data_IF_316257256692
#
_entry.id   IF_316257256692
#
_cell.length_a   1.000
_cell.length_b   1.000
_cell.length_c   1.000
_cell.angle_alpha   90.00
_cell.angle_beta   90.00
_cell.angle_gamma   90.00
#
_symmetry.space_group_name_H-M   'P 1'
#
loop_
_entity.id
_entity.type
_entity.pdbx_description
1 polymer ?
#
# COMPACT_ATOMS: atom_id res chain seq x y z
N UNK A 1 52.90 20.14 -8.91
CA UNK A 1 52.08 18.66 -7.68
C UNK A 1 50.76 18.38 -8.62
N UNK A 2 50.80 17.12 -9.16
CA UNK A 2 49.77 16.64 -9.63
C UNK A 2 49.26 15.93 -9.00
N UNK A 3 47.85 16.26 -8.77
CA UNK A 3 46.85 15.79 -7.57
C UNK A 3 46.09 14.52 -8.57
N UNK A 4 46.33 12.87 -8.13
CA UNK A 4 45.66 12.37 -8.81
C UNK A 4 44.38 11.77 -7.45
N UNK A 5 43.71 12.41 -8.39
CA UNK A 5 42.19 11.97 -7.64
C UNK A 5 41.98 10.55 -7.99
N UNK A 6 42.37 9.83 -6.99
CA UNK A 6 41.03 8.54 -7.06
C UNK A 6 39.79 7.96 -6.59
N UNK A 7 39.69 7.77 -8.13
CA UNK A 7 38.20 7.48 -8.15
C UNK A 7 37.63 6.39 -7.17
N UNK A 8 36.74 6.36 -6.28
CA UNK A 8 36.86 4.53 -5.39
C UNK A 8 36.44 3.41 -6.40
N UNK A 9 37.53 2.62 -6.56
CA UNK A 9 36.53 1.45 -7.21
C UNK A 9 35.14 1.24 -7.15
N UNK A 10 34.67 0.96 -8.26
CA UNK A 10 33.70 0.16 -8.51
C UNK A 10 33.29 -1.38 -7.76
N UNK A 11 32.59 -1.53 -6.88
CA UNK A 11 33.01 -2.69 -6.42
C UNK A 11 32.20 -3.76 -7.86
N UNK A 12 33.46 -4.37 -7.82
CA UNK A 12 33.44 -5.65 -9.20
C UNK A 12 31.97 -6.79 -8.77
N UNK A 13 31.08 -6.37 -9.94
CA UNK A 13 29.84 -7.29 -10.51
C UNK A 13 30.38 -9.28 -10.17
N UNK A 14 29.55 -9.80 -9.32
CA UNK A 14 30.18 -11.59 -9.37
C UNK A 14 29.78 -11.41 -10.85
N UNK A 15 30.45 -12.42 -11.09
CA UNK A 15 30.35 -13.02 -12.85
C UNK A 15 29.69 -14.36 -13.09
N UNK A 16 28.41 -14.37 -13.67
CA UNK A 16 27.44 -15.27 -13.86
C UNK A 16 27.96 -16.44 -14.03
N UNK A 17 27.64 -17.66 -13.14
CA UNK A 17 27.46 -18.82 -13.54
C UNK A 17 27.05 -19.55 -14.27
N UNK A 18 25.49 -18.81 -14.09
CA UNK A 18 24.32 -19.06 -15.71
C UNK A 18 24.15 -17.61 -16.30
N UNK A 19 23.81 -17.17 -17.44
CA UNK A 19 23.65 -16.12 -17.75
C UNK A 19 22.32 -16.93 -19.04
N UNK A 20 20.68 -15.85 -19.33
CA UNK A 20 20.51 -15.90 -20.34
C UNK A 20 20.92 -14.94 -20.57
N UNK A 21 20.68 -14.13 -22.04
CA UNK A 21 20.91 -13.04 -23.37
C UNK A 21 19.86 -12.60 -24.36
N UNK A 22 19.39 -12.04 -24.60
CA UNK A 22 18.79 -11.54 -25.34
C UNK A 22 19.40 -11.93 -26.84
N UNK A 23 18.75 -11.64 -28.25
CA UNK A 23 19.98 -11.84 -29.68
C UNK A 23 20.37 -11.01 -30.03
N UNK A 24 20.09 -9.41 -28.78
CA UNK A 24 21.12 -8.25 -29.68
C UNK A 24 22.71 -8.52 -28.39
N UNK A 25 22.61 -9.64 -27.51
CA UNK A 25 23.49 -9.77 -26.12
C UNK A 25 23.14 -9.06 -24.81
N UNK A 26 22.09 -8.29 -24.68
CA UNK A 26 21.92 -7.91 -23.78
C UNK A 26 21.12 -9.25 -22.39
N UNK A 27 21.78 -8.47 -21.01
CA UNK A 27 21.73 -9.66 -20.11
C UNK A 27 20.51 -10.04 -19.89
N UNK A 28 19.44 -10.53 -19.48
CA UNK A 28 18.33 -11.20 -18.77
C UNK A 28 17.59 -11.80 -18.00
N UNK A 29 18.37 -12.80 -17.74
CA UNK A 29 18.62 -13.50 -16.08
C UNK A 29 20.19 -13.59 -16.08
N UNK A 30 20.65 -13.46 -14.53
CA UNK A 30 21.90 -14.12 -14.10
C UNK A 30 21.58 -14.96 -12.59
N UNK A 31 22.03 -15.82 -12.54
CA UNK A 31 22.80 -16.83 -11.38
C UNK A 31 23.83 -16.56 -10.86
N UNK A 32 24.12 -16.23 -9.83
CA UNK A 32 25.90 -15.95 -8.93
C UNK A 32 26.01 -17.43 -7.92
N UNK A 33 27.22 -17.87 -8.12
CA UNK A 33 27.66 -18.46 -7.17
C UNK A 33 26.92 -18.65 -5.58
N UNK A 34 26.95 -17.80 -5.23
CA UNK A 34 26.76 -17.44 -3.80
C UNK A 34 25.11 -17.69 -3.57
N UNK A 35 24.27 -17.97 -4.61
CA UNK A 35 22.72 -18.13 -5.00
C UNK A 35 21.99 -17.48 -5.17
N UNK A 36 22.90 -15.97 -5.49
CA UNK A 36 21.85 -14.96 -5.56
C UNK A 36 21.29 -15.14 -7.17
N UNK A 37 20.41 -14.28 -7.62
CA UNK A 37 20.25 -14.14 -8.95
C UNK A 37 19.68 -12.54 -9.02
N UNK A 38 19.81 -12.34 -10.70
CA UNK A 38 19.13 -10.88 -11.13
C UNK A 38 18.52 -11.18 -12.51
N UNK A 39 17.16 -10.77 -12.59
CA UNK A 39 16.23 -10.44 -13.39
C UNK A 39 16.70 -9.24 -14.42
N UNK A 40 16.82 -8.91 -15.24
CA UNK A 40 17.39 -7.66 -16.15
C UNK A 40 15.55 -7.41 -17.00
N UNK A 41 16.02 -6.47 -17.93
CA UNK A 41 15.30 -6.19 -18.97
C UNK A 41 15.32 -4.25 -18.98
N UNK A 42 14.45 -4.02 -20.17
CA UNK A 42 14.25 -2.29 -20.47
C UNK A 42 12.87 -2.17 -20.34
N UNK A 43 13.24 -0.77 -19.28
CA UNK A 43 11.74 0.04 -19.27
C UNK A 43 11.18 0.87 -20.34
N UNK A 44 9.96 0.11 -20.99
CA UNK A 44 9.44 0.63 -22.27
C UNK A 44 7.80 0.32 -22.11
N UNK A 45 7.17 1.21 -21.45
CA UNK A 45 5.58 1.01 -21.03
C UNK A 45 4.87 0.87 -22.36
N UNK A 46 5.15 1.82 -23.50
CA UNK A 46 4.61 2.76 -24.62
C UNK A 46 4.37 0.83 -25.41
N UNK A 47 5.60 -0.09 -25.29
CA UNK A 47 5.41 -1.29 -26.15
C UNK A 47 5.39 -2.70 -25.56
N UNK A 48 4.58 -2.38 -24.44
CA UNK A 48 4.48 -3.73 -23.38
C UNK A 48 3.75 -4.83 -24.44
N UNK A 49 4.28 -5.55 -23.78
CA UNK A 49 3.69 -7.31 -24.04
C UNK A 49 3.82 -8.08 -22.49
N UNK A 50 2.41 -8.42 -22.87
CA UNK A 50 2.40 -9.28 -21.61
C UNK A 50 3.09 -10.43 -21.59
N UNK A 51 4.27 -10.61 -20.45
CA UNK A 51 4.97 -11.89 -20.14
C UNK A 51 4.40 -13.28 -19.94
N UNK A 52 2.94 -13.21 -19.64
CA UNK A 52 1.86 -14.23 -19.17
C UNK A 52 0.65 -13.94 -19.69
N UNK A 53 0.41 -15.25 -20.38
CA UNK A 53 -1.42 -15.55 -21.04
C UNK A 53 -2.05 -15.09 -19.43
N UNK A 54 -2.96 -14.31 -19.64
CA UNK A 54 -4.08 -13.65 -18.62
C UNK A 54 -5.14 -15.25 -18.43
N UNK A 55 -5.04 -16.18 -19.25
CA UNK A 55 -5.77 -17.76 -19.38
C UNK A 55 -4.83 -18.75 -18.33
N UNK A 56 -3.75 -18.43 -17.90
CA UNK A 56 -2.89 -19.54 -17.52
C UNK A 56 -3.00 -19.58 -15.65
N UNK A 57 -3.89 -19.50 -15.46
CA UNK A 57 -4.22 -19.35 -13.48
C UNK A 57 -3.73 -20.52 -12.86
N UNK A 58 -2.96 -19.79 -11.98
CA UNK A 58 -1.69 -20.76 -11.01
C UNK A 58 -1.16 -20.03 -10.17
N UNK A 59 0.22 -20.86 -9.37
CA UNK A 59 1.30 -20.09 -8.73
C UNK A 59 2.22 -19.60 -9.19
N UNK A 60 2.36 -18.57 -9.47
CA UNK A 60 3.40 -17.75 -10.48
C UNK A 60 4.22 -16.68 -9.86
N UNK A 61 5.66 -16.71 -10.42
CA UNK A 61 6.14 -15.68 -10.65
C UNK A 61 6.76 -14.86 -11.24
N UNK A 62 6.40 -13.66 -11.59
CA UNK A 62 6.20 -12.84 -12.87
C UNK A 62 7.47 -11.28 -12.84
N UNK A 63 8.23 -11.39 -13.33
CA UNK A 63 9.05 -9.88 -13.74
C UNK A 63 8.23 -9.31 -15.00
N UNK A 64 7.79 -7.85 -14.77
CA UNK A 64 7.39 -7.39 -16.18
C UNK A 64 8.29 -6.56 -16.60
N UNK A 65 9.66 -6.49 -17.14
CA UNK A 65 10.50 -5.39 -16.92
C UNK A 65 9.99 -4.12 -17.81
N UNK A 66 9.38 -4.10 -18.56
CA UNK A 66 8.67 -3.23 -19.93
C UNK A 66 8.12 -1.95 -18.83
N UNK A 67 7.64 -2.40 -17.69
CA UNK A 67 6.87 -1.60 -16.57
C UNK A 67 7.43 -1.78 -15.29
N UNK A 68 8.66 -2.58 -15.40
CA UNK A 68 8.88 -2.40 -13.50
C UNK A 68 8.27 -3.09 -13.08
N UNK A 69 7.53 -4.23 -13.47
CA UNK A 69 6.00 -4.77 -12.20
C UNK A 69 6.44 -6.69 -11.80
N UNK A 70 5.98 -6.17 -10.48
CA UNK A 70 6.55 -7.91 -10.25
C UNK A 70 4.99 -8.47 -9.82
N UNK A 71 4.91 -9.63 -9.65
CA UNK A 71 4.09 -10.37 -9.28
C UNK A 71 4.15 -12.17 -8.48
N UNK A 72 3.59 -12.08 -7.68
CA UNK A 72 4.06 -13.16 -6.46
C UNK A 72 3.11 -14.28 -6.44
N UNK A 73 2.51 -15.62 -6.81
CA UNK A 73 1.56 -15.37 -5.51
C UNK A 73 0.24 -17.22 -6.50
N UNK A 74 -0.68 -16.94 -6.16
CA UNK A 74 -1.42 -18.01 -6.75
C UNK A 74 -2.80 -16.97 -7.10
N UNK A 75 -3.13 -17.15 -9.29
CA UNK A 75 -4.32 -16.12 -9.50
C UNK A 75 -4.91 -17.40 -10.34
N UNK A 76 -6.40 -17.21 -9.83
CA UNK A 76 -7.08 -18.24 -10.34
C UNK A 76 -7.72 -17.49 -11.72
N UNK A 77 -7.73 -16.28 -11.77
CA UNK A 77 -8.80 -15.62 -13.24
C UNK A 77 -7.74 -14.44 -13.82
N UNK A 78 -8.25 -13.31 -14.26
CA UNK A 78 -8.33 -12.64 -14.78
C UNK A 78 -6.80 -11.74 -14.21
N UNK A 79 -6.54 -11.71 -13.35
CA UNK A 79 -5.41 -10.78 -12.18
C UNK A 79 -3.96 -10.41 -13.34
N UNK A 80 -3.91 -11.80 -14.01
CA UNK A 80 -2.21 -11.42 -15.00
C UNK A 80 -2.91 -10.76 -16.28
N UNK A 81 -3.88 -10.54 -16.42
CA UNK A 81 -4.57 -9.35 -17.54
C UNK A 81 -3.23 -7.81 -17.55
N UNK A 82 -3.00 -7.47 -18.98
CA UNK A 82 -2.51 -6.42 -19.04
C UNK A 82 -3.27 -5.40 -18.34
N UNK A 83 -4.42 -4.84 -17.92
CA UNK A 83 -4.72 -4.21 -17.62
C UNK A 83 -4.91 -4.21 -16.27
N UNK A 84 -4.49 -5.47 -15.41
CA UNK A 84 -3.99 -5.46 -14.09
C UNK A 84 -2.58 -5.14 -13.61
N UNK A 85 -2.00 -4.74 -14.81
CA UNK A 85 -0.19 -4.20 -14.73
C UNK A 85 -0.51 -2.64 -14.63
N UNK A 86 -0.18 -2.09 -13.07
CA UNK A 86 0.58 -0.72 -13.16
C UNK A 86 2.24 -0.41 -12.87
N UNK A 87 2.65 -0.13 -13.96
CA UNK A 87 3.96 0.47 -13.91
C UNK A 87 4.47 0.90 -12.72
N UNK A 88 5.57 0.03 -12.31
CA UNK A 88 6.42 0.06 -11.28
C UNK A 88 5.67 -0.61 -10.12
N UNK A 89 4.26 -1.47 -10.49
CA UNK A 89 3.54 -1.81 -9.42
C UNK A 89 4.19 -3.18 -8.44
N UNK A 90 3.60 -3.63 -7.22
CA UNK A 90 3.86 -5.10 -7.17
C UNK A 90 2.25 -5.54 -6.52
N UNK A 91 2.59 -7.11 -6.89
CA UNK A 91 1.06 -7.67 -6.31
C UNK A 91 1.68 -8.59 -6.03
N UNK A 92 1.07 -9.25 -4.74
CA UNK A 92 1.80 -10.55 -3.93
C UNK A 92 0.26 -11.53 -3.42
N UNK A 93 0.50 -12.56 -3.32
CA UNK A 93 -0.85 -13.39 -2.44
C UNK A 93 -1.54 -13.88 -3.19
N UNK A 94 -2.91 -13.64 -3.20
CA UNK A 94 -4.20 -14.60 -3.67
C UNK A 94 -4.54 -13.84 -4.50
N UNK A 95 -5.14 -14.17 -5.72
CA UNK A 95 -6.05 -13.30 -6.43
C UNK A 95 -6.25 -11.33 -6.28
N UNK A 96 -4.87 -10.95 -5.85
CA UNK A 96 -4.76 -9.63 -5.81
C UNK A 96 -4.38 -8.95 -7.24
N UNK A 97 -4.32 -7.48 -7.26
CA UNK A 97 -4.82 -6.96 -8.41
C UNK A 97 -3.56 -5.55 -8.14
N UNK A 98 -2.40 -5.10 -8.59
CA UNK A 98 -1.98 -3.79 -8.40
C UNK A 98 -1.92 -2.92 -9.79
N UNK A 99 -3.40 -2.59 -10.24
CA UNK A 99 -3.54 -2.52 -11.90
C UNK A 99 -2.66 -0.98 -12.29
N UNK A 100 -2.20 -0.20 -11.50
CA UNK A 100 -2.12 1.61 -11.33
C UNK A 100 -0.41 1.95 -11.08
N UNK A 101 -0.24 2.88 -11.77
CA UNK A 101 0.78 3.46 -11.42
C UNK A 101 1.18 3.30 -10.02
N UNK A 102 2.59 2.88 -9.94
CA UNK A 102 2.96 2.75 -7.95
C UNK A 102 2.32 1.95 -7.38
N UNK A 103 1.32 1.16 -7.52
CA UNK A 103 0.17 0.52 -6.78
C UNK A 103 1.57 -0.74 -6.24
N UNK A 104 0.77 -0.96 -4.63
CA UNK A 104 1.44 -1.92 -4.06
C UNK A 104 -0.13 -3.09 -3.62
N UNK A 105 -0.23 -4.25 -3.60
CA UNK A 105 -1.24 -5.40 -3.38
C UNK A 105 -0.60 -6.13 -2.83
N UNK A 106 -0.34 -6.91 -1.62
CA UNK A 106 -0.54 -7.80 -0.71
C UNK A 106 -1.74 -8.91 0.03
N UNK A 107 -1.87 -10.03 -0.11
CA UNK A 107 -2.54 -10.69 0.32
C UNK A 107 -3.66 -11.15 -0.15
N UNK A 108 -4.69 -11.39 -0.38
CA UNK A 108 -6.12 -12.38 -0.34
C UNK A 108 -6.85 -11.17 -1.14
N UNK A 109 -7.61 -11.26 -2.53
CA UNK A 109 -8.74 -11.03 -3.21
C UNK A 109 -8.74 -9.14 -3.23
N UNK A 110 -7.34 -8.64 -2.74
CA UNK A 110 -7.26 -7.02 -3.12
C UNK A 110 -7.21 -6.52 -4.23
N UNK A 111 -7.65 -5.04 -4.09
CA UNK A 111 -7.69 -4.81 -5.84
C UNK A 111 -6.79 -3.02 -5.51
N UNK A 112 -5.76 -2.95 -5.54
CA UNK A 112 -4.91 -1.77 -5.70
C UNK A 112 -5.18 -0.90 -6.68
N UNK A 113 -6.21 -0.21 -7.05
CA UNK A 113 -6.79 0.39 -8.61
C UNK A 113 -6.55 2.16 -8.44
N UNK A 114 -6.11 2.73 -7.69
CA UNK A 114 -5.48 4.13 -7.96
C UNK A 114 -4.13 4.60 -8.35
N UNK A 115 -3.55 5.71 -8.53
CA UNK A 115 -2.24 5.86 -8.46
C UNK A 115 -1.66 6.13 -7.08
N UNK A 116 -0.35 4.97 -6.75
CA UNK A 116 0.38 5.55 -5.50
C UNK A 116 -0.32 5.00 -4.76
N UNK A 117 -1.22 3.66 -4.64
CA UNK A 117 -1.89 3.22 -3.24
C UNK A 117 -1.38 2.33 -2.82
N UNK A 118 -1.65 1.77 -1.79
CA UNK A 118 -1.18 0.29 -1.10
C UNK A 118 -2.82 -0.29 -0.57
N UNK A 119 -3.12 -1.84 -0.72
CA UNK A 119 -3.89 -2.28 -0.32
C UNK A 119 -3.32 -3.94 0.38
N UNK A 120 -3.50 -3.85 1.36
CA UNK A 120 -2.99 -4.84 2.34
C UNK A 120 -3.68 -5.73 3.10
N UNK A 121 -3.88 -6.84 2.79
CA UNK A 121 -4.84 -7.99 3.75
C UNK A 121 -6.13 -9.06 3.39
N UNK A 122 -7.19 -8.95 3.20
CA UNK A 122 -8.44 -9.67 2.38
C UNK A 122 -9.18 -8.62 2.13
N UNK A 123 -9.26 -9.13 0.95
CA UNK A 123 -10.62 -8.21 -0.13
C UNK A 123 -10.77 -6.93 0.66
N UNK A 124 -9.09 -5.92 0.78
CA UNK A 124 -9.45 -4.72 0.51
C UNK A 124 -9.27 -4.27 -0.99
N UNK A 125 -10.08 -3.12 -0.99
CA UNK A 125 -10.01 -2.01 -2.03
C UNK A 125 -9.74 -0.51 -1.78
N UNK A 126 -8.48 -0.05 -2.39
CA UNK A 126 -7.35 1.23 -2.63
C UNK A 126 -8.17 1.30 -3.83
N UNK A 127 -8.78 2.79 -4.12
CA UNK A 127 -9.54 3.33 -4.94
C UNK A 127 -9.07 4.75 -5.11
N UNK A 128 -8.74 5.25 -3.68
CA UNK A 128 -8.41 6.74 -4.23
C UNK A 128 -6.64 6.84 -3.89
N UNK A 129 -6.39 7.91 -5.05
CA UNK A 129 -4.85 8.03 -4.94
C UNK A 129 -3.92 8.78 -3.79
N UNK A 130 -2.94 8.44 -3.40
CA UNK A 130 -1.97 8.24 -2.85
C UNK A 130 -2.73 8.01 -1.48
N UNK A 131 -3.20 6.76 -1.01
CA UNK A 131 -3.80 6.39 -0.27
C UNK A 131 -3.29 4.98 0.16
N UNK A 132 -3.14 4.14 1.68
CA UNK A 132 -3.51 2.91 2.28
C UNK A 132 -4.47 2.78 2.36
N UNK A 133 -4.91 1.09 2.59
CA UNK A 133 -5.77 0.76 2.52
C UNK A 133 -5.47 -0.69 3.37
N UNK A 134 -5.50 -0.85 4.75
CA UNK A 134 -5.44 -2.51 4.90
C UNK A 134 -6.48 -3.23 5.76
N UNK A 135 -6.37 -4.45 6.43
CA UNK A 135 -6.99 -5.02 6.91
C UNK A 135 -8.15 -5.84 6.03
N UNK A 136 -9.04 -5.63 6.03
CA UNK A 136 -10.35 -6.65 5.85
C UNK A 136 -11.52 -6.12 5.57
N UNK A 137 -12.38 -6.14 4.14
CA UNK A 137 -13.45 -5.75 3.67
C UNK A 137 -13.77 -4.35 4.04
N UNK A 138 -12.60 -3.49 3.52
CA UNK A 138 -13.07 -1.81 3.70
C UNK A 138 -14.16 -1.15 3.02
N UNK A 139 -14.38 -0.17 3.66
CA UNK A 139 -15.62 0.77 2.99
C UNK A 139 -14.86 2.24 2.34
N UNK A 140 -14.55 2.65 3.26
CA UNK A 140 -13.76 4.28 2.85
C UNK A 140 -13.14 4.59 1.93
N UNK A 141 -12.83 3.65 0.83
CA UNK A 141 -11.75 3.15 -0.26
C UNK A 141 -12.54 2.70 -1.43
N UNK A 142 -13.62 2.11 -1.17
CA UNK A 142 -14.13 0.83 -1.97
C UNK A 142 -14.70 1.50 -3.17
N UNK A 143 -15.38 2.21 -2.73
CA UNK A 143 -16.81 2.83 -4.10
C UNK A 143 -16.68 4.07 -4.65
N UNK A 144 -14.96 4.03 -5.19
CA UNK A 144 -14.06 5.47 -5.58
C UNK A 144 -13.87 6.15 -4.41
N UNK A 145 -13.34 7.36 -4.69
CA UNK A 145 -12.65 8.32 -3.81
C UNK A 145 -13.84 9.29 -3.94
N UNK A 146 -15.29 9.85 -3.46
CA UNK A 146 -16.24 10.47 -3.22
C UNK A 146 -15.84 12.02 -2.72
N UNK A 147 -14.96 11.54 -2.00
CA UNK A 147 -14.33 13.05 -1.53
C UNK A 147 -12.58 13.60 -1.48
N UNK A 148 -11.74 12.76 -2.25
CA UNK A 148 -10.80 12.36 -2.15
C UNK A 148 -9.60 12.83 -1.00
N UNK A 149 -10.59 12.28 -0.37
CA UNK A 149 -10.05 12.44 1.23
C UNK A 149 -9.18 11.35 1.89
N UNK A 150 -9.60 10.13 1.77
CA UNK A 150 -8.83 9.15 2.73
C UNK A 150 -7.67 8.59 2.24
N UNK A 151 -6.87 9.09 3.44
CA UNK A 151 -5.53 9.17 3.27
C UNK A 151 -4.88 7.72 3.63
N UNK A 152 -5.64 6.91 5.22
CA UNK A 152 -5.24 6.18 5.62
C UNK A 152 -6.44 5.40 5.76
N UNK A 153 -6.60 4.13 5.89
CA UNK A 153 -7.66 3.44 6.60
C UNK A 153 -7.59 2.04 6.66
N UNK A 154 -8.46 1.48 7.87
CA UNK A 154 -8.04 0.19 8.80
C UNK A 154 -9.92 -0.67 7.98
N UNK A 155 -9.70 -1.19 7.51
CA UNK A 155 -11.10 -2.54 7.36
C UNK A 155 -10.83 -3.14 8.49
N UNK A 156 -12.19 -3.39 8.87
CA UNK A 156 -13.34 -4.19 9.40
C UNK A 156 -14.11 -5.10 9.38
N UNK A 157 -14.54 -4.77 7.77
CA UNK A 157 -15.44 -4.99 7.72
C UNK A 157 -16.32 -6.51 7.69
N UNK A 158 -17.56 -7.26 7.16
CA UNK A 158 -17.78 -8.24 7.36
C UNK A 158 -18.47 -9.31 5.73
N UNK A 159 -17.60 -9.63 5.20
CA UNK A 159 -17.81 -10.11 3.64
C UNK A 159 -19.12 -11.35 3.77
N UNK A 160 -19.57 -11.69 4.94
CA UNK A 160 -20.17 -13.01 5.56
C UNK A 160 -21.67 -12.39 5.14
N UNK A 161 -21.83 -11.14 5.95
CA UNK A 161 -23.00 -9.93 5.38
C UNK A 161 -22.90 -9.24 4.13
N UNK A 162 -21.91 -9.27 3.65
CA UNK A 162 -21.20 -7.75 2.46
C UNK A 162 -21.14 -6.64 2.95
N UNK A 163 -21.40 -6.70 4.57
CA UNK A 163 -21.05 -5.07 4.82
C UNK A 163 -19.74 -4.97 5.49
N UNK A 164 -19.31 -3.91 4.43
CA UNK A 164 -18.03 -3.14 4.48
C UNK A 164 -18.01 -1.96 5.45
N UNK A 165 -16.67 -2.26 6.34
CA UNK A 165 -17.01 -1.13 6.94
C UNK A 165 -15.15 -0.64 7.77
N UNK A 166 -15.12 0.50 8.37
CA UNK A 166 -13.49 0.88 8.79
C UNK A 166 -13.86 0.59 10.58
N UNK A 167 -12.21 0.38 10.76
CA UNK A 167 -12.26 0.95 12.26
C UNK A 167 -11.73 2.36 12.65
N UNK A 168 -10.96 2.27 11.57
CA UNK A 168 -10.18 3.76 11.05
C UNK A 168 -10.24 4.31 9.94
N UNK A 169 -10.15 5.69 10.41
CA UNK A 169 -10.20 6.53 8.42
C UNK A 169 -9.89 7.68 8.63
N UNK A 170 -8.22 7.93 8.06
CA UNK A 170 -7.49 9.18 8.69
C UNK A 170 -8.01 9.95 6.80
N UNK A 171 -8.27 11.14 6.93
CA UNK A 171 -8.45 11.80 5.73
C UNK A 171 -7.35 12.90 5.70
N UNK A 172 -7.13 13.44 4.35
CA UNK A 172 -6.03 13.81 3.80
C UNK A 172 -5.80 15.53 4.43
N UNK A 173 -6.92 15.99 5.04
CA UNK A 173 -6.81 16.88 5.46
C UNK A 173 -6.69 17.00 6.88
N UNK A 174 -6.49 15.78 7.60
CA UNK A 174 -6.20 15.46 8.83
C UNK A 174 -6.87 15.04 9.79
N UNK A 175 -8.43 14.81 9.53
CA UNK A 175 -9.60 14.71 10.24
C UNK A 175 -9.45 12.94 10.65
N UNK A 176 -9.75 12.68 11.60
CA UNK A 176 -9.66 11.08 11.80
C UNK A 176 -11.22 10.49 12.29
N UNK A 177 -11.27 9.47 11.62
CA UNK A 177 -12.92 8.78 12.30
C UNK A 177 -11.93 7.44 13.02
N UNK A 178 -12.45 6.84 14.58
CA UNK A 178 -12.47 6.03 15.06
C UNK A 178 -14.05 5.46 15.29
N UNK A 179 -13.77 4.50 14.75
CA UNK A 179 -15.66 3.24 15.21
C UNK A 179 -15.69 2.81 16.61
N UNK A 180 -14.56 2.85 17.14
CA UNK A 180 -14.85 2.55 18.44
C UNK A 180 -14.33 3.59 19.48
N UNK A 181 -13.97 3.31 20.53
CA UNK A 181 -13.63 4.04 21.47
C UNK A 181 -12.30 4.96 21.66
N UNK A 182 -10.99 5.83 21.22
CA UNK A 182 -9.70 6.22 21.78
C UNK A 182 -10.06 6.08 23.29
N UNK A 183 -8.66 5.45 23.61
CA UNK A 183 -8.16 5.07 25.14
C UNK A 183 -6.69 6.34 25.03
N UNK A 184 -6.90 6.82 25.60
CA UNK A 184 -5.43 7.77 25.70
C UNK A 184 -5.33 8.16 26.96
N UNK A 185 -3.87 7.49 27.15
CA UNK A 185 -3.09 7.75 28.66
C UNK A 185 -3.14 9.76 28.79
N UNK A 186 -4.11 9.87 29.35
CA UNK A 186 -4.04 10.90 30.17
C UNK A 186 -3.18 11.37 31.02
N UNK A 187 -1.61 11.92 31.31
CA UNK A 187 -1.03 12.03 31.89
C UNK A 187 -1.69 13.31 33.15
N UNK A 188 -2.21 13.69 34.10
CA UNK A 188 -2.38 14.38 34.46
C UNK A 188 -1.40 15.60 34.87
N UNK A 189 -0.08 15.40 34.76
CA UNK A 189 0.77 16.28 35.27
C UNK A 189 0.96 17.09 33.54
N UNK A 190 1.03 16.86 33.14
CA UNK A 190 1.09 17.56 31.55
C UNK A 190 -0.10 18.69 31.26
N UNK A 191 -1.69 18.59 31.89
CA UNK A 191 -2.36 19.73 31.80
C UNK A 191 -2.52 20.30 33.29
N UNK A 192 -1.19 21.01 32.67
CA UNK A 192 -0.78 22.39 33.64
C UNK A 192 -2.15 23.65 34.01
N UNK A 193 -2.77 23.71 32.26
CA UNK A 193 -3.53 24.80 32.67
C UNK A 193 -5.24 24.65 32.46
N UNK A 194 -5.14 23.30 33.41
CA UNK A 194 -6.40 23.30 33.85
C UNK A 194 -6.92 22.32 35.34
N UNK A 195 -7.79 22.84 36.24
CA UNK A 195 -7.60 22.27 37.62
C UNK A 195 -8.60 21.74 37.56
N UNK A 196 -9.00 21.13 38.58
CA UNK A 196 -9.91 19.85 39.01
C UNK A 196 -10.92 20.76 39.25
N UNK A 197 -11.79 20.51 38.57
CA UNK A 197 -13.45 20.82 39.14
C UNK A 197 -13.81 20.44 40.72
N UNK A 198 -13.25 21.35 41.70
CA UNK A 198 -13.22 21.06 43.04
C UNK A 198 -14.68 21.50 43.60
N UNK A 199 -15.06 21.14 44.66
CA UNK A 199 -16.55 21.16 45.21
C UNK A 199 -15.91 22.91 46.24
N UNK A 200 -14.66 22.49 46.50
CA UNK A 200 -14.19 24.12 47.08
C UNK A 200 -14.25 25.69 46.28
N UNK A 201 -14.20 25.41 45.04
CA UNK A 201 -14.53 26.73 44.07
C UNK A 201 -16.18 26.82 44.27
N UNK A 202 -17.26 26.14 44.36
CA UNK A 202 -18.40 25.67 44.40
C UNK A 202 -19.42 26.36 42.63
N UNK A 203 -17.99 25.37 42.30
CA UNK A 203 -18.07 26.10 40.43
C UNK A 203 -19.60 25.46 40.02
N UNK A 204 -19.72 24.13 40.10
CA UNK A 204 -21.00 23.09 39.79
C UNK A 204 -22.09 23.93 40.34
N UNK A 205 -22.21 24.45 41.55
CA UNK A 205 -23.23 25.17 42.36
C UNK A 205 -23.52 25.85 41.79
N UNK A 206 -22.57 26.70 41.59
CA UNK A 206 -22.87 28.43 40.57
C UNK A 206 -23.58 27.92 39.38
N UNK A 207 -23.02 27.03 38.63
CA UNK A 207 -23.52 26.25 37.35
C UNK A 207 -25.21 26.29 37.50
N UNK A 208 -25.30 24.94 38.78
CA UNK A 208 -26.81 25.18 38.73
C UNK A 208 -28.00 26.17 38.69
N UNK A 209 -27.61 27.25 39.36
CA UNK A 209 -28.02 28.51 39.48
C UNK A 209 -28.25 29.01 38.20
N UNK A 210 -27.80 29.02 36.94
CA UNK A 210 -27.69 29.95 35.58
C UNK A 210 -29.33 29.52 34.94
N UNK A 211 -30.21 30.30 35.16
CA UNK A 211 -31.03 30.86 34.55
C UNK A 211 -30.96 30.63 33.08
N UNK A 212 -31.27 30.46 31.64
CA UNK A 212 -30.71 30.53 30.76
C UNK A 212 -31.57 31.61 30.33
N UNK A 213 -30.93 32.89 29.39
CA UNK A 213 -31.71 34.45 28.96
C UNK A 213 -32.44 34.11 28.04
N UNK A 214 -33.82 33.87 27.62
CA UNK A 214 -34.48 34.00 26.62
C UNK A 214 -34.09 34.73 25.34
#
# INVERSE_FOLDING_TARGET
MLLLLFAPAAQAQNVPVFSAQSASGDSLFAGFEDGGFAAYGTFAPDSRTNPVAADNPGTVMVWYPEIAAFRAGEFTGAQLSNNNFGPFSFAGGRNTVAGSNYSFSFGSSNNAAARATVAFGEAVQARCSHSMSIGYFNAANADGCPTDEVAFNVGNGDPDSGTRSDALVLDKDGDLMIAGSLTENSDARLKTNVGPLSKEGRVLEKLATVTPVR
#
